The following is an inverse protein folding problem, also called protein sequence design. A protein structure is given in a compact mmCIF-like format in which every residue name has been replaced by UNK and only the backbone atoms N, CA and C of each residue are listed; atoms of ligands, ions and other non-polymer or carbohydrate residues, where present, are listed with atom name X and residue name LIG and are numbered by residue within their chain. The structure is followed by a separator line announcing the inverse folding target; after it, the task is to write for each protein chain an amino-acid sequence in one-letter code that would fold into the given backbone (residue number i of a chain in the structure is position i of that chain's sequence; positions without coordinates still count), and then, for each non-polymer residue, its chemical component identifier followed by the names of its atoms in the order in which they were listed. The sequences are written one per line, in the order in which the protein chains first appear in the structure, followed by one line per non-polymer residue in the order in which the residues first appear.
data_IF_665950597914
#
_entry.id   IF_665950597914
#
_cell.length_a   1.000
_cell.length_b   1.000
_cell.length_c   1.000
_cell.angle_alpha   90.00
_cell.angle_beta   90.00
_cell.angle_gamma   90.00
#
_symmetry.space_group_name_H-M   'P 1'
#
loop_
_entity.id
_entity.type
_entity.pdbx_description
1 polymer ?
#
# COMPACT_ATOMS: atom_id res chain seq x y z
N UNK A 1 -0.87 24.24 -21.97
CA UNK A 1 -1.71 24.86 -20.66
C UNK A 1 -2.40 24.07 -19.63
N UNK A 2 -2.18 22.91 -19.77
CA UNK A 2 -3.44 21.59 -18.80
C UNK A 2 -2.45 21.49 -17.51
N UNK A 3 -1.17 21.93 -17.12
CA UNK A 3 -0.34 21.38 -16.36
C UNK A 3 -0.43 22.00 -14.40
N UNK A 4 -1.57 23.09 -14.22
CA UNK A 4 -1.86 24.06 -13.17
C UNK A 4 -2.89 23.30 -12.36
N UNK A 5 -4.06 22.90 -12.87
CA UNK A 5 -5.16 22.44 -12.43
C UNK A 5 -4.83 21.25 -11.29
N UNK A 6 -5.93 21.62 -10.41
CA UNK A 6 -5.98 20.53 -9.14
C UNK A 6 -7.35 20.67 -8.50
N UNK A 7 -7.47 18.99 -8.27
CA UNK A 7 -8.60 19.21 -7.62
C UNK A 7 -9.05 19.67 -5.98
N UNK A 8 -9.90 20.46 -5.64
CA UNK A 8 -10.05 21.09 -4.60
C UNK A 8 -11.71 20.97 -4.17
N UNK A 9 -11.85 20.77 -2.89
CA UNK A 9 -12.85 20.20 -2.31
C UNK A 9 -13.61 21.53 -1.31
N UNK A 10 -14.27 22.14 -1.52
CA UNK A 10 -14.98 23.52 -0.76
C UNK A 10 -16.65 23.28 -0.65
N UNK A 11 -16.59 23.93 0.88
CA UNK A 11 -17.89 23.58 1.37
C UNK A 11 -19.10 24.91 1.88
N UNK A 12 -19.55 25.37 0.92
CA UNK A 12 -20.29 26.43 0.46
C UNK A 12 -20.33 27.14 1.83
N UNK A 13 -20.28 28.54 2.32
CA UNK A 13 -20.40 29.99 2.90
C UNK A 13 -22.07 30.41 3.08
N UNK A 14 -21.69 31.16 3.97
CA UNK A 14 -22.97 32.26 3.63
C UNK A 14 -22.81 33.33 3.40
N UNK A 15 -21.41 33.56 2.51
CA UNK A 15 -21.34 34.51 1.68
C UNK A 15 -21.08 34.23 0.45
N UNK A 16 -21.92 33.14 -0.19
CA UNK A 16 -21.48 32.45 -1.47
C UNK A 16 -22.48 33.18 -2.45
N UNK A 17 -21.57 34.22 -3.76
CA UNK A 17 -22.14 34.56 -4.30
C UNK A 17 -23.17 33.99 -5.03
N UNK A 18 -23.47 32.85 -5.51
CA UNK A 18 -23.82 32.14 -6.34
C UNK A 18 -25.19 31.31 -5.48
N UNK A 19 -25.49 31.11 -4.33
CA UNK A 19 -26.54 30.70 -3.68
C UNK A 19 -27.83 31.06 -4.51
N UNK A 20 -28.99 29.69 -4.08
CA UNK A 20 -30.07 29.17 -4.78
C UNK A 20 -29.79 29.23 -6.77
N UNK A 21 -28.34 29.17 -7.12
CA UNK A 21 -28.31 29.28 -8.40
C UNK A 21 -27.96 27.67 -9.27
N UNK A 22 -28.45 27.50 -9.95
CA UNK A 22 -27.37 25.93 -10.61
C UNK A 22 -26.29 25.96 -10.92
N UNK A 23 -25.53 24.90 -11.26
CA UNK A 23 -23.97 25.34 -11.60
C UNK A 23 -23.85 25.72 -13.53
N UNK A 24 -24.79 25.32 -14.15
CA UNK A 24 -24.90 26.22 -15.36
C UNK A 24 -25.38 27.86 -15.47
N UNK A 25 -26.17 28.01 -14.27
CA UNK A 25 -26.59 29.94 -14.21
C UNK A 25 -25.45 30.54 -13.74
N UNK A 26 -24.71 29.93 -12.86
CA UNK A 26 -23.40 30.65 -12.40
C UNK A 26 -22.04 30.81 -13.24
N UNK A 27 -21.70 32.04 -13.39
CA UNK A 27 -20.56 31.75 -14.18
C UNK A 27 -19.15 31.73 -13.24
N UNK A 28 -19.13 30.55 -12.59
CA UNK A 28 -18.24 29.91 -12.08
C UNK A 28 -16.49 30.04 -12.44
N UNK A 29 -16.61 29.70 -13.70
CA UNK A 29 -14.95 29.50 -14.14
C UNK A 29 -14.67 31.28 -14.43
N UNK A 30 -15.67 32.19 -15.00
CA UNK A 30 -15.29 33.84 -14.49
C UNK A 30 -14.87 34.70 -13.49
N UNK A 31 -15.84 34.53 -12.39
CA UNK A 31 -15.58 34.41 -11.25
C UNK A 31 -14.77 33.93 -10.11
N UNK A 32 -14.35 32.35 -10.25
CA UNK A 32 -13.96 32.01 -9.42
C UNK A 32 -12.39 31.00 -10.18
N UNK A 33 -11.88 31.14 -11.51
CA UNK A 33 -11.30 30.44 -12.65
C UNK A 33 -11.53 29.00 -12.03
N UNK A 34 -12.62 28.06 -11.44
CA UNK A 34 -12.58 26.83 -11.02
C UNK A 34 -13.69 26.22 -11.67
N UNK A 35 -14.16 25.37 -12.23
CA UNK A 35 -15.35 24.62 -13.06
C UNK A 35 -15.70 23.23 -11.69
N UNK A 36 -16.85 23.35 -11.44
CA UNK A 36 -17.24 22.75 -10.55
C UNK A 36 -17.80 21.21 -11.57
N UNK A 37 -16.84 20.05 -10.95
CA UNK A 37 -17.11 18.72 -11.61
C UNK A 37 -18.34 18.16 -10.38
N UNK A 38 -18.77 18.36 -9.38
CA UNK A 38 -19.73 17.85 -8.47
C UNK A 38 -20.15 18.47 -7.44
N UNK A 39 -21.24 18.47 -6.93
CA UNK A 39 -21.88 19.25 -5.56
C UNK A 39 -22.87 18.02 -4.80
N UNK A 40 -22.09 17.74 -3.72
CA UNK A 40 -22.61 17.05 -2.30
C UNK A 40 -23.33 17.43 -1.29
N UNK A 41 -23.97 17.10 -0.83
CA UNK A 41 -25.49 17.65 0.06
C UNK A 41 -25.37 16.97 1.03
N UNK A 42 -24.63 17.22 2.41
CA UNK A 42 -24.37 16.35 3.35
C UNK A 42 -24.14 14.79 2.99
N UNK A 43 -24.64 13.74 4.05
CA UNK A 43 -24.44 12.40 3.65
C UNK A 43 -25.05 11.85 2.74
N UNK A 44 -25.75 12.86 1.29
CA UNK A 44 -26.20 12.12 0.16
C UNK A 44 -25.36 11.86 -0.84
N UNK A 45 -24.21 10.91 -1.10
CA UNK A 45 -23.40 10.87 -2.09
C UNK A 45 -24.02 10.99 -3.73
N UNK A 46 -25.61 10.55 -3.40
CA UNK A 46 -26.22 10.44 -4.54
C UNK A 46 -27.24 11.43 -5.18
N UNK A 47 -26.46 12.71 -5.38
CA UNK A 47 -27.56 13.54 -6.28
C UNK A 47 -27.35 13.14 -7.19
N UNK A 48 -28.54 13.19 -8.23
CA UNK A 48 -28.86 12.62 -9.65
C UNK A 48 -27.76 13.72 -10.43
N UNK A 49 -27.16 13.15 -11.62
CA UNK A 49 -26.43 14.05 -12.71
C UNK A 49 -25.34 14.79 -12.14
N UNK A 50 -24.49 13.87 -10.77
CA UNK A 50 -23.26 14.73 -10.20
C UNK A 50 -24.45 15.72 -9.40
N UNK A 51 -24.83 16.45 -8.88
CA UNK A 51 -25.44 17.88 -8.21
C UNK A 51 -25.50 18.96 -9.07
N UNK A 52 -24.84 18.76 -10.73
CA UNK A 52 -25.11 19.78 -11.66
C UNK A 52 -26.08 20.87 -11.71
N UNK A 53 -27.21 20.29 -11.63
CA UNK A 53 -28.32 20.81 -12.04
C UNK A 53 -29.29 20.88 -10.79
N UNK A 54 -28.78 20.83 -9.65
CA UNK A 54 -28.98 21.16 -8.24
C UNK A 54 -28.80 22.48 -7.64
N UNK A 55 -29.89 23.54 -7.29
CA UNK A 55 -29.36 25.06 -6.78
C UNK A 55 -28.48 24.83 -5.71
N UNK A 56 -27.34 25.70 -5.04
CA UNK A 56 -26.39 25.76 -4.78
C UNK A 56 -26.93 26.09 -3.36
N UNK A 57 -26.60 25.35 -1.67
CA UNK A 57 -26.69 25.79 -0.67
C UNK A 57 -25.88 25.64 0.04
N UNK A 58 -26.10 26.60 1.11
CA UNK A 58 -25.00 26.54 2.57
C UNK A 58 -24.58 25.47 3.07
N UNK A 59 -23.25 25.17 3.09
CA UNK A 59 -23.22 23.37 3.36
C UNK A 59 -23.29 22.31 2.47
N UNK A 60 -23.42 23.41 1.28
CA UNK A 60 -22.69 22.00 0.00
C UNK A 60 -21.42 21.58 -0.09
N UNK A 61 -20.80 20.83 -0.36
CA UNK A 61 -19.57 20.43 -0.71
C UNK A 61 -19.36 20.24 -2.69
N UNK A 62 -18.94 21.21 -3.12
CA UNK A 62 -18.17 21.16 -4.07
C UNK A 62 -16.96 20.61 -4.38
N UNK A 63 -16.45 20.04 -5.40
CA UNK A 63 -15.75 19.46 -6.17
C UNK A 63 -15.71 20.26 -7.05
N UNK A 64 -14.41 20.54 -6.82
CA UNK A 64 -13.68 21.79 -7.97
C UNK A 64 -12.17 21.49 -8.79
N UNK A 65 -12.38 22.26 -10.08
CA UNK A 65 -10.85 21.48 -10.72
C UNK A 65 -10.52 23.37 -10.82
N UNK A 66 -10.02 23.68 -10.20
CA UNK A 66 -9.19 25.06 -9.81
C UNK A 66 -7.27 25.09 -9.87
N UNK A 67 -6.65 26.30 -9.46
CA UNK A 67 -5.68 27.10 -10.17
C UNK A 67 -4.54 26.25 -8.81
N UNK A 68 -3.46 25.51 -8.47
CA UNK A 68 -2.74 25.10 -7.34
C UNK A 68 -2.83 26.34 -6.09
N UNK A 69 -3.46 27.70 -6.24
CA UNK A 69 -3.08 28.66 -5.49
C UNK A 69 -4.94 28.87 -4.63
N UNK A 70 -5.46 28.66 -5.27
CA UNK A 70 -7.18 28.49 -5.42
C UNK A 70 -7.47 27.98 -3.76
N UNK A 71 -6.66 27.05 -3.28
CA UNK A 71 -7.12 26.35 -1.87
C UNK A 71 -6.57 27.93 -1.12
N UNK A 72 -5.13 28.04 -1.46
CA UNK A 72 -4.37 29.56 -0.12
C UNK A 72 -5.68 30.88 -0.27
N UNK A 73 -5.84 30.92 -1.58
CA UNK A 73 -6.28 32.50 -2.08
C UNK A 73 -7.66 31.98 -1.43
N UNK A 74 -8.63 31.45 -1.32
CA UNK A 74 -9.89 31.37 -1.12
C UNK A 74 -10.29 30.41 0.20
N UNK A 75 -9.49 30.32 1.10
CA UNK A 75 -8.86 29.80 2.46
C UNK A 75 -9.70 30.29 3.62
N UNK A 76 -9.36 31.86 3.75
CA UNK A 76 -9.78 32.61 4.37
C UNK A 76 -10.96 33.50 3.83
N UNK A 77 -11.87 33.51 2.56
CA UNK A 77 -12.69 33.93 2.35
C UNK A 77 -14.20 33.28 3.00
N UNK A 78 -14.99 33.68 3.43
CA UNK A 78 -16.34 33.77 3.98
C UNK A 78 -17.26 33.23 2.43
N UNK A 79 -17.17 33.28 1.61
CA UNK A 79 -17.65 32.53 0.00
C UNK A 79 -17.46 30.99 0.71
N UNK A 80 -16.49 30.79 1.55
CA UNK A 80 -16.34 28.81 1.79
C UNK A 80 -16.26 28.94 3.39
N UNK A 81 -16.46 28.33 3.74
CA UNK A 81 -16.79 27.32 5.01
C UNK A 81 -14.90 26.84 5.61
N UNK A 82 -14.97 25.82 4.57
CA UNK A 82 -14.01 25.40 4.26
C UNK A 82 -13.34 24.84 2.01
N UNK A 83 -12.08 25.05 2.34
CA UNK A 83 -11.52 24.57 1.44
C UNK A 83 -10.68 23.67 1.61
N UNK A 84 -10.33 22.73 1.40
CA UNK A 84 -9.20 21.47 1.21
C UNK A 84 -9.04 20.96 -0.15
N UNK A 85 -7.64 21.49 -0.36
CA UNK A 85 -6.65 20.64 -1.73
C UNK A 85 -6.64 19.39 -1.38
N UNK A 86 -7.09 18.45 -2.42
CA UNK A 86 -6.81 17.10 -2.49
C UNK A 86 -5.47 16.98 -3.13
N UNK A 87 -4.90 16.62 -1.51
CA UNK A 87 -3.17 16.29 -1.95
C UNK A 87 -3.17 14.96 -3.15
N UNK A 88 -2.09 15.32 -3.93
CA UNK A 88 -1.40 14.45 -5.33
C UNK A 88 -2.49 13.92 -6.26
N UNK A 89 -3.73 15.38 -6.37
CA UNK A 89 -4.50 15.64 -7.89
C UNK A 89 -3.27 16.30 -9.19
N UNK A 90 -2.37 16.72 -8.79
CA UNK A 90 -2.00 17.14 -10.07
C UNK A 90 -1.35 16.21 -11.25
N UNK A 91 -1.73 16.13 -12.71
CA UNK A 91 -2.19 15.33 -13.90
C UNK A 91 -0.59 14.34 -13.93
N UNK A 92 -0.50 13.14 -13.75
CA UNK A 92 0.79 12.55 -14.48
C UNK A 92 1.31 13.14 -15.19
N UNK A 93 2.81 13.27 -15.62
CA UNK A 93 3.47 13.55 -16.60
C UNK A 93 3.83 12.79 -16.98
N UNK A 94 3.18 12.08 -18.50
CA UNK A 94 3.91 10.86 -19.05
C UNK A 94 4.56 11.01 -19.63
N UNK A 95 5.55 12.48 -20.07
CA UNK A 95 6.69 12.97 -20.93
C UNK A 95 7.50 12.18 -20.74
N UNK A 96 7.97 11.89 -19.33
CA UNK A 96 9.39 11.02 -18.61
C UNK A 96 8.84 9.56 -18.73
N UNK A 97 8.00 8.59 -19.07
CA UNK A 97 7.58 7.50 -18.50
C UNK A 97 8.48 6.48 -19.22
N UNK A 98 8.89 6.53 -20.30
CA UNK A 98 10.05 5.63 -21.17
C UNK A 98 10.76 5.79 -21.02
N UNK A 99 11.78 7.26 -19.86
CA UNK A 99 12.81 7.91 -19.64
C UNK A 99 13.17 6.50 -18.02
N UNK A 100 11.80 6.65 -17.18
CA UNK A 100 11.50 5.95 -16.01
C UNK A 100 11.62 4.85 -16.19
N UNK A 101 10.70 4.24 -17.14
CA UNK A 101 10.76 2.79 -17.47
C UNK A 101 11.85 2.36 -17.88
N UNK A 102 12.99 3.33 -18.71
CA UNK A 102 13.90 2.13 -19.65
C UNK A 102 14.88 1.65 -17.93
N UNK A 103 14.74 3.12 -17.33
CA UNK A 103 15.62 3.25 -15.82
C UNK A 103 15.21 2.02 -14.83
N UNK A 104 13.67 1.55 -15.29
CA UNK A 104 13.57 0.30 -13.79
C UNK A 104 13.83 -0.95 -14.78
N UNK A 105 13.65 -0.41 -15.87
CA UNK A 105 14.20 -2.04 -16.72
C UNK A 105 15.79 -2.22 -16.33
N UNK A 106 16.33 -0.73 -17.23
CA UNK A 106 18.27 -1.37 -17.11
C UNK A 106 18.55 -1.86 -15.21
N UNK A 107 18.35 -1.53 -14.35
CA UNK A 107 18.39 -1.83 -12.75
C UNK A 107 17.40 -3.71 -12.54
N UNK A 108 16.67 -3.82 -13.13
CA UNK A 108 16.49 -5.16 -13.29
C UNK A 108 17.30 -5.67 -13.71
N UNK A 109 17.70 -5.70 -15.16
CA UNK A 109 18.39 -6.32 -16.05
C UNK A 109 19.54 -6.48 -15.53
N UNK A 110 20.39 -5.84 -14.78
CA UNK A 110 21.90 -5.33 -14.08
C UNK A 110 21.42 -6.68 -12.91
N UNK A 111 20.75 -5.98 -12.48
CA UNK A 111 20.45 -6.95 -11.07
C UNK A 111 20.18 -8.61 -11.25
N UNK A 112 19.28 -9.28 -12.21
CA UNK A 112 19.06 -10.17 -12.42
C UNK A 112 20.15 -10.99 -12.96
N UNK A 113 20.69 -10.54 -13.67
CA UNK A 113 22.26 -10.83 -14.42
C UNK A 113 23.55 -11.00 -13.52
N UNK A 114 23.13 -10.55 -12.33
CA UNK A 114 24.37 -10.39 -11.13
C UNK A 114 25.48 -9.48 -11.60
N UNK A 115 25.57 -9.14 -12.68
CA UNK A 115 26.53 -7.89 -12.82
C UNK A 115 27.03 -6.69 -11.28
N UNK A 116 25.69 -6.02 -11.35
CA UNK A 116 26.08 -5.70 -9.76
C UNK A 116 24.86 -5.54 -8.59
N UNK A 117 25.21 -5.90 -7.72
CA UNK A 117 24.31 -6.03 -6.21
C UNK A 117 23.01 -5.13 -6.49
N UNK A 118 22.01 -5.59 -6.05
CA UNK A 118 20.76 -5.09 -5.93
C UNK A 118 20.38 -3.60 -5.46
N UNK A 119 21.13 -3.53 -4.28
CA UNK A 119 21.13 -2.53 -3.45
C UNK A 119 22.38 -1.18 -4.64
N UNK A 120 23.16 -1.34 -5.07
CA UNK A 120 23.88 -0.83 -5.31
C UNK A 120 23.41 -0.55 -6.86
N UNK A 121 22.51 -1.25 -7.63
CA UNK A 121 21.81 -0.99 -8.90
C UNK A 121 20.21 -0.46 -8.79
N UNK A 122 19.88 -0.17 -7.44
CA UNK A 122 18.72 0.43 -6.47
C UNK A 122 19.68 2.27 -6.67
N UNK A 123 20.05 2.45 -6.05
CA UNK A 123 21.36 3.68 -5.58
C UNK A 123 21.34 4.45 -7.14
N UNK A 124 21.90 3.83 -8.15
CA UNK A 124 22.24 4.01 -9.39
C UNK A 124 20.91 4.62 -10.12
N UNK A 125 20.02 3.82 -10.07
CA UNK A 125 18.66 4.09 -10.70
C UNK A 125 17.93 5.16 -10.25
N UNK A 126 18.11 5.50 -8.68
CA UNK A 126 17.73 6.65 -8.15
C UNK A 126 17.95 7.69 -8.34
N UNK A 127 19.55 7.48 -8.70
CA UNK A 127 20.63 8.94 -8.86
C UNK A 127 20.27 9.25 -10.19
N UNK A 128 20.09 8.21 -11.05
CA UNK A 128 19.49 8.84 -12.36
C UNK A 128 17.89 9.29 -12.56
N UNK A 129 17.00 8.85 -11.81
CA UNK A 129 15.65 9.44 -11.43
C UNK A 129 15.73 10.60 -11.23
N UNK A 130 16.59 11.26 -10.59
CA UNK A 130 16.62 12.28 -9.95
C UNK A 130 17.65 13.68 -10.50
N UNK A 131 18.70 12.97 -11.48
CA UNK A 131 19.69 13.93 -12.70
C UNK A 131 18.99 13.90 -13.80
N UNK A 132 18.04 13.12 -14.00
CA UNK A 132 17.32 13.46 -15.33
C UNK A 132 15.22 13.82 -14.87
N UNK A 133 15.23 14.37 -13.74
CA UNK A 133 14.39 15.09 -12.80
C UNK A 133 12.90 13.94 -13.14
N UNK A 134 12.66 13.15 -13.20
CA UNK A 134 12.38 12.18 -13.39
C UNK A 134 10.64 11.85 -12.14
N UNK A 135 11.60 12.53 -10.81
CA UNK A 135 11.19 12.62 -9.83
C UNK A 135 12.10 13.62 -9.41
N UNK A 136 11.44 14.66 -8.13
CA UNK A 136 11.57 15.33 -7.38
C UNK A 136 12.66 14.99 -6.00
N UNK A 137 13.23 15.70 -5.23
CA UNK A 137 14.15 15.01 -4.34
C UNK A 137 12.61 14.72 -2.66
N UNK A 138 11.61 15.93 -3.36
CA UNK A 138 10.66 15.48 -1.63
C UNK A 138 9.97 14.50 -2.69
N UNK A 139 9.37 13.93 -3.33
CA UNK A 139 9.08 12.52 -3.83
C UNK A 139 9.71 11.08 -3.34
N UNK A 140 11.22 11.72 -3.73
CA UNK A 140 12.04 10.53 -3.24
C UNK A 140 12.14 10.34 -2.09
N UNK A 141 12.17 10.99 -0.94
CA UNK A 141 12.68 11.31 0.66
C UNK A 141 10.69 10.57 0.79
N UNK A 142 9.79 11.13 0.49
CA UNK A 142 8.60 10.11 0.83
C UNK A 142 8.25 9.28 0.41
N UNK A 143 9.04 8.43 -0.67
CA UNK A 143 8.86 7.13 -1.66
C UNK A 143 9.72 6.08 -0.23
N UNK A 144 10.85 6.49 1.01
CA UNK A 144 11.59 5.96 1.28
C UNK A 144 10.40 5.21 2.32
N UNK A 145 9.88 3.92 2.38
CA UNK A 145 9.09 3.39 3.53
C UNK A 145 10.34 3.30 5.11
N UNK A 146 10.42 3.90 6.06
CA UNK A 146 10.92 4.15 7.18
C UNK A 146 10.42 3.15 8.03
N UNK A 147 8.78 2.73 7.75
CA UNK A 147 8.06 1.83 9.01
C UNK A 147 8.77 0.40 8.55
N UNK A 148 8.78 -0.03 7.27
CA UNK A 148 9.76 -1.24 6.74
C UNK A 148 10.69 -1.39 7.25
N UNK A 149 11.71 -0.36 6.88
CA UNK A 149 13.46 -0.15 7.50
C UNK A 149 13.17 -0.47 9.01
N UNK A 150 12.33 0.10 9.58
CA UNK A 150 12.82 0.05 11.36
C UNK A 150 12.23 -1.64 11.61
N UNK A 151 11.32 -1.55 10.90
CA UNK A 151 10.83 -2.89 11.01
C UNK A 151 11.97 -4.12 10.90
N UNK A 152 12.63 -4.42 9.59
CA UNK A 152 13.67 -5.46 8.96
C UNK A 152 14.68 -4.84 10.01
N UNK A 153 14.99 -4.10 10.72
CA UNK A 153 15.93 -4.12 11.64
C UNK A 153 15.93 -4.24 13.02
N UNK A 154 14.81 -4.18 13.74
CA UNK A 154 14.07 -4.97 14.79
C UNK A 154 13.99 -6.00 14.62
N UNK A 155 14.03 -6.95 13.94
CA UNK A 155 13.53 -8.37 13.23
C UNK A 155 14.98 -8.65 13.42
N UNK A 156 15.61 -8.32 13.04
CA UNK A 156 17.33 -8.64 13.26
C UNK A 156 17.75 -8.62 14.24
N UNK A 157 17.68 -7.27 15.50
CA UNK A 157 17.36 -6.92 16.85
C UNK A 157 16.72 -8.31 17.24
N UNK A 158 15.66 -8.61 17.73
CA UNK A 158 14.43 -9.88 17.43
C UNK A 158 15.34 -11.11 17.65
N UNK A 159 15.62 -11.25 16.47
CA UNK A 159 16.46 -12.27 16.05
C UNK A 159 17.43 -12.81 16.71
N UNK A 160 18.20 -11.90 17.32
CA UNK A 160 19.52 -12.21 17.70
C UNK A 160 19.32 -12.12 19.16
N UNK A 161 18.25 -11.70 19.88
CA UNK A 161 17.43 -11.42 21.03
C UNK A 161 17.50 -12.99 21.51
N UNK A 162 16.27 -13.43 20.62
CA UNK A 162 15.96 -14.93 20.63
C UNK A 162 16.45 -15.76 20.65
N UNK A 163 17.78 -15.42 19.65
CA UNK A 163 19.17 -16.76 19.72
C UNK A 163 19.58 -16.80 21.27
N UNK A 164 20.10 -15.68 21.91
CA UNK A 164 20.80 -14.85 22.80
C UNK A 164 19.76 -15.51 24.07
N UNK A 165 18.75 -15.59 24.05
CA UNK A 165 18.03 -15.98 25.11
C UNK A 165 17.39 -17.52 25.14
N UNK A 166 17.61 -18.29 24.33
CA UNK A 166 17.08 -19.41 23.89
C UNK A 166 15.71 -19.58 23.76
N UNK A 167 15.36 -18.24 23.77
CA UNK A 167 13.80 -18.86 23.47
C UNK A 167 13.39 -19.44 22.15
N UNK A 168 14.04 -19.22 21.00
CA UNK A 168 13.28 -20.06 19.87
C UNK A 168 14.09 -21.45 20.28
N UNK A 169 14.70 -21.79 21.10
CA UNK A 169 15.06 -23.53 21.44
C UNK A 169 14.03 -23.76 22.28
N UNK A 170 13.32 -23.02 23.73
CA UNK A 170 12.80 -23.27 23.99
C UNK A 170 11.23 -23.62 23.57
N UNK A 171 10.80 -22.81 22.37
CA UNK A 171 9.43 -22.96 21.89
C UNK A 171 9.92 -24.00 21.07
N UNK A 172 10.68 -24.40 19.93
CA UNK A 172 10.98 -25.13 18.98
C UNK A 172 10.89 -26.72 20.08
N UNK A 173 11.63 -26.93 21.57
CA UNK A 173 11.60 -27.95 22.34
C UNK A 173 10.13 -28.40 22.52
N UNK A 174 9.35 -27.36 22.86
CA UNK A 174 8.11 -27.30 23.22
C UNK A 174 6.89 -27.69 21.56
N UNK A 175 7.67 -27.38 20.61
CA UNK A 175 6.73 -27.66 19.56
C UNK A 175 7.14 -29.24 19.22
N UNK A 176 8.66 -30.00 18.89
CA UNK A 176 9.14 -30.74 18.59
C UNK A 176 8.94 -31.89 20.01
N UNK A 177 7.71 -31.63 21.40
CA UNK A 177 8.21 -32.43 22.13
C UNK A 177 6.89 -32.58 22.38
N UNK A 178 5.86 -32.15 21.73
CA UNK A 178 4.70 -32.59 21.44
C UNK A 178 3.97 -33.89 20.47
N UNK A 179 5.29 -33.80 19.43
CA UNK A 179 4.63 -34.61 18.35
C UNK A 179 6.33 -34.53 17.64
N UNK A 180 6.65 -35.84 16.85
CA UNK A 180 7.38 -36.41 15.91
C UNK A 180 7.25 -35.53 14.58
N UNK A 181 7.63 -34.28 14.57
CA UNK A 181 7.53 -33.78 13.22
C UNK A 181 8.62 -33.69 12.17
N UNK A 182 8.00 -34.50 11.58
CA UNK A 182 9.07 -34.73 10.81
C UNK A 182 9.31 -32.95 9.81
N UNK A 183 10.68 -33.17 9.25
CA UNK A 183 11.03 -31.19 8.51
C UNK A 183 10.12 -30.97 7.92
N UNK A 184 9.29 -31.84 6.64
CA UNK A 184 7.82 -31.18 6.32
C UNK A 184 6.99 -30.40 7.02
N UNK A 185 6.80 -31.48 8.31
CA UNK A 185 5.55 -31.05 8.93
C UNK A 185 6.01 -29.67 9.72
N UNK A 186 7.16 -29.75 10.36
CA UNK A 186 8.03 -28.14 10.47
C UNK A 186 7.86 -26.95 9.69
N UNK A 187 7.99 -27.24 8.54
CA UNK A 187 7.90 -26.04 7.22
C UNK A 187 6.48 -25.85 7.09
N UNK A 188 5.56 -26.59 7.06
CA UNK A 188 3.86 -26.64 7.23
C UNK A 188 3.55 -25.85 8.10
N UNK A 189 3.93 -25.99 9.10
CA UNK A 189 3.32 -25.15 10.23
C UNK A 189 4.49 -23.88 10.63
N UNK A 190 5.38 -23.47 9.94
CA UNK A 190 6.22 -22.32 9.78
C UNK A 190 5.02 -21.31 8.41
N UNK A 191 4.81 -22.20 7.01
CA UNK A 191 4.28 -21.40 6.43
C UNK A 191 2.67 -20.87 6.81
N UNK A 192 1.81 -21.77 7.91
CA UNK A 192 0.47 -21.82 8.09
C UNK A 192 0.63 -20.80 9.70
N UNK A 193 1.27 -20.81 10.47
CA UNK A 193 1.71 -19.52 11.46
C UNK A 193 1.70 -18.19 10.88
N UNK A 194 2.90 -18.68 9.55
CA UNK A 194 3.12 -17.21 8.85
C UNK A 194 1.89 -16.29 7.93
N UNK A 195 1.22 -17.46 7.76
CA UNK A 195 0.22 -16.97 6.62
C UNK A 195 -0.75 -16.73 8.00
N UNK A 196 -1.24 -17.14 9.02
CA UNK A 196 -2.27 -16.48 9.78
C UNK A 196 -1.44 -15.19 10.20
N UNK A 197 -0.49 -15.08 10.55
CA UNK A 197 0.13 -13.80 11.20
C UNK A 197 0.11 -12.80 10.22
N UNK A 198 0.17 -12.86 8.99
CA UNK A 198 0.25 -12.34 8.42
C UNK A 198 -1.57 -11.55 7.52
N UNK A 199 -2.63 -12.38 8.33
CA UNK A 199 -3.88 -11.61 8.15
C UNK A 199 -4.51 -10.63 9.32
N UNK A 200 -2.80 -10.57 10.40
CA UNK A 200 -3.95 -9.62 11.57
C UNK A 200 -2.91 -7.96 11.41
N UNK A 201 -2.02 -8.73 10.79
CA UNK A 201 -0.56 -7.30 10.63
C UNK A 201 -0.39 -6.87 9.40
N UNK A 202 0.44 -6.19 9.05
CA UNK A 202 1.17 -6.56 7.20
C UNK A 202 1.84 -7.50 6.97
N UNK A 203 1.80 -7.56 5.37
CA UNK A 203 3.10 -9.15 5.05
C UNK A 203 4.28 -8.76 5.59
N UNK A 204 4.76 -7.25 5.59
CA UNK A 204 6.29 -7.15 5.51
C UNK A 204 6.60 -7.53 7.40
N UNK A 205 5.71 -6.85 8.35
CA UNK A 205 6.14 -7.32 9.52
C UNK A 205 5.80 -8.87 9.85
N UNK A 206 4.99 -9.25 9.42
CA UNK A 206 4.43 -10.61 9.13
C UNK A 206 6.24 -11.57 8.99
N UNK A 207 6.60 -11.38 7.94
CA UNK A 207 7.85 -12.08 7.52
C UNK A 207 9.05 -11.86 8.54
N UNK A 208 8.97 -10.47 8.75
CA UNK A 208 10.33 -10.16 9.75
C UNK A 208 10.21 -10.56 11.37
N UNK A 209 8.74 -10.94 11.97
CA UNK A 209 8.89 -11.54 12.93
C UNK A 209 8.84 -13.38 12.79
N UNK A 210 7.81 -13.81 11.69
CA UNK A 210 8.70 -15.26 11.49
C UNK A 210 10.01 -15.53 11.21
N UNK A 211 10.64 -14.72 10.27
CA UNK A 211 12.09 -15.38 10.00
C UNK A 211 13.06 -15.47 10.62
N UNK A 212 12.96 -15.30 12.01
CA UNK A 212 14.08 -15.66 13.14
C UNK A 212 13.15 -16.87 14.17
N UNK A 213 11.94 -17.24 13.70
CA UNK A 213 11.42 -18.20 14.47
C UNK A 213 11.52 -19.31 13.25
N UNK A 214 11.71 -18.80 12.47
CA UNK A 214 11.75 -20.05 10.92
C UNK A 214 13.10 -20.98 10.85
N UNK A 215 14.15 -19.77 11.08
CA UNK A 215 15.39 -20.01 11.00
C UNK A 215 15.72 -21.18 12.41
N UNK A 216 15.09 -20.73 13.51
CA UNK A 216 15.96 -21.72 14.57
C UNK A 216 15.06 -22.82 14.94
N UNK A 217 13.38 -23.13 13.83
CA UNK A 217 13.06 -24.16 13.57
C UNK A 217 13.54 -24.88 12.58
N UNK A 218 14.14 -24.39 11.50
CA UNK A 218 14.94 -25.11 10.27
C UNK A 218 16.16 -25.89 11.35
N UNK A 219 16.73 -25.54 12.10
CA UNK A 219 18.23 -25.60 12.60
C UNK A 219 17.93 -26.53 13.57
N UNK A 220 16.89 -26.70 14.50
CA UNK A 220 16.64 -27.68 14.96
C UNK A 220 15.78 -28.91 14.90
N UNK A 221 15.34 -28.64 13.49
CA UNK A 221 14.63 -29.96 12.43
C UNK A 221 16.45 -30.98 11.64
N UNK A 222 17.03 -30.48 11.71
CA UNK A 222 18.13 -30.49 11.03
C UNK A 222 18.27 -30.30 9.80
N UNK A 223 17.51 -29.42 9.10
CA UNK A 223 17.14 -29.10 8.15
C UNK A 223 17.63 -27.68 7.45
N UNK A 224 17.86 -27.43 6.11
CA UNK A 224 18.40 -26.22 5.71
C UNK A 224 17.15 -25.16 5.90
N UNK A 225 17.91 -23.82 6.03
CA UNK A 225 17.02 -22.69 6.55
C UNK A 225 16.64 -22.35 5.14
N UNK A 226 17.10 -22.40 4.11
CA UNK A 226 16.54 -21.57 2.79
C UNK A 226 15.19 -22.19 2.64
N UNK A 227 14.67 -23.38 2.90
CA UNK A 227 13.19 -23.83 2.72
C UNK A 227 11.95 -22.81 3.36
N UNK A 228 12.78 -22.99 4.63
CA UNK A 228 11.78 -22.45 5.39
C UNK A 228 12.07 -20.59 5.16
N UNK A 229 12.71 -20.07 5.28
CA UNK A 229 13.10 -18.71 4.32
C UNK A 229 12.18 -18.42 3.36
N UNK A 230 12.04 -19.00 2.02
CA UNK A 230 10.93 -18.80 1.16
C UNK A 230 9.65 -19.55 1.74
N UNK A 231 9.53 -20.34 2.49
CA UNK A 231 8.18 -20.71 3.26
C UNK A 231 7.57 -19.30 3.97
N UNK A 232 8.47 -18.97 4.49
CA UNK A 232 7.86 -17.41 5.32
C UNK A 232 7.74 -16.63 4.10
N UNK A 233 8.63 -15.88 2.86
CA UNK A 233 8.37 -14.94 1.82
C UNK A 233 7.09 -15.42 1.20
N UNK A 234 6.75 -16.77 0.92
CA UNK A 234 5.72 -16.41 0.37
C UNK A 234 3.87 -16.58 1.06
N UNK A 235 4.33 -17.54 2.35
CA UNK A 235 3.39 -17.31 3.22
C UNK A 235 2.67 -15.93 3.51
N UNK A 236 4.08 -15.28 3.96
CA UNK A 236 3.54 -13.82 4.42
C UNK A 236 3.30 -12.68 2.93
N UNK A 237 3.32 -13.01 1.97
CA UNK A 237 2.48 -13.02 0.91
C UNK A 237 1.01 -13.15 0.37
N UNK A 238 0.84 -14.11 1.12
CA UNK A 238 -0.58 -14.90 1.27
C UNK A 238 -1.85 -13.98 2.05
N UNK A 239 -1.96 -12.53 1.63
CA UNK A 239 -3.06 -11.75 2.51
C UNK A 239 -4.42 -12.20 2.10
N UNK A 240 -5.29 -13.23 1.92
CA UNK A 240 -6.45 -13.57 1.07
C UNK A 240 -7.41 -13.31 1.94
N UNK A 241 -7.77 -13.91 3.47
CA UNK A 241 -8.53 -13.65 4.16
C UNK A 241 -9.35 -12.63 4.86
N UNK A 242 -8.58 -11.80 5.09
CA UNK A 242 -8.80 -10.12 5.46
C UNK A 242 -8.57 -8.88 4.52
N UNK A 243 -9.56 -7.94 4.73
CA UNK A 243 -9.05 -6.84 3.78
C UNK A 243 -7.94 -6.01 4.35
N UNK A 244 -7.55 -6.20 6.14
CA UNK A 244 -6.52 -5.06 6.81
C UNK A 244 -5.26 -5.92 6.12
N UNK A 245 -4.92 -6.91 6.33
CA UNK A 245 -3.50 -6.88 5.91
C UNK A 245 -2.80 -6.91 4.87
N UNK A 246 -3.91 -6.35 3.86
CA UNK A 246 -2.69 -5.56 2.72
C UNK A 246 -3.59 -4.16 1.61
N UNK A 247 -2.73 -3.09 1.97
CA UNK A 247 -3.14 -2.17 1.29
C UNK A 247 -4.67 -2.14 0.14
N UNK A 248 -3.84 -2.75 -1.02
CA UNK A 248 -4.74 -3.02 -1.92
C UNK A 248 -6.05 -3.54 -2.00
N UNK A 249 -6.21 -4.55 -0.51
CA UNK A 249 -7.63 -5.17 -0.60
C UNK A 249 -8.30 -3.71 0.34
N UNK A 250 -8.03 -3.57 1.24
CA UNK A 250 -8.73 -2.13 1.73
C UNK A 250 -8.90 -1.07 0.21
N UNK A 251 -8.22 -1.26 -1.01
CA UNK A 251 -8.31 0.00 -1.91
C UNK A 251 -10.27 -0.58 -2.63
N UNK A 252 -10.07 -1.72 -2.85
CA UNK A 252 -11.58 -2.72 -3.12
C UNK A 252 -12.37 -2.86 -2.12
N UNK A 253 -12.40 -2.97 -1.38
CA UNK A 253 -13.05 -3.14 0.32
C UNK A 253 -14.49 -2.36 -0.16
N UNK A 254 -13.79 -0.85 -0.10
CA UNK A 254 -14.80 0.19 0.53
C UNK A 254 -15.78 0.41 -1.01
N UNK A 255 -14.77 0.66 -2.14
CA UNK A 255 -16.07 0.92 -3.39
C UNK A 255 -16.38 0.10 -3.87
N UNK A 256 -15.62 -1.68 -3.85
CA UNK A 256 -16.61 -2.81 -4.00
C UNK A 256 -17.80 -3.43 -3.70
N UNK A 257 -17.65 -2.14 -2.27
CA UNK A 257 -19.35 -3.09 -1.31
C UNK A 257 -18.87 -4.20 -1.09
N UNK A 258 -17.47 -4.66 -0.61
CA UNK A 258 -17.42 -6.35 0.03
C UNK A 258 -17.14 -6.14 1.38
N UNK A 259 -17.61 -7.39 1.92
CA UNK A 259 -17.79 -7.22 3.33
C UNK A 259 -16.77 -7.96 3.80
N UNK A 260 -16.39 -8.11 5.29
CA UNK A 260 -15.35 -8.58 5.86
C UNK A 260 -15.37 -10.28 5.53
N UNK A 261 -16.73 -10.68 5.68
CA UNK A 261 -16.87 -12.49 5.12
C UNK A 261 -16.31 -12.45 4.12
N UNK A 262 -16.87 -11.66 2.75
CA UNK A 262 -16.61 -12.34 1.48
C UNK A 262 -15.24 -12.47 1.06
N UNK A 263 -14.10 -11.65 2.15
CA UNK A 263 -12.51 -11.71 1.95
C UNK A 263 -12.30 -13.74 2.61
N UNK A 264 -13.28 -13.88 3.72
CA UNK A 264 -12.83 -15.02 3.94
C UNK A 264 -13.06 -16.13 3.51
N UNK A 265 -14.28 -15.90 2.89
CA UNK A 265 -14.80 -16.81 1.88
C UNK A 265 -14.34 -17.28 0.76
N UNK A 266 -13.49 -16.05 0.01
CA UNK A 266 -12.79 -16.42 -1.16
C UNK A 266 -11.30 -16.67 -0.53
N UNK A 267 -10.69 -15.62 0.87
CA UNK A 267 -9.41 -15.99 0.97
C UNK A 267 -8.65 -16.76 1.50
N UNK A 268 -9.86 -17.80 2.31
CA UNK A 268 -9.58 -18.83 2.64
C UNK A 268 -9.06 -20.55 1.87
N UNK A 269 -10.15 -20.27 0.72
CA UNK A 269 -10.13 -21.37 -0.08
C UNK A 269 -8.24 -20.98 -1.14
N UNK A 270 -7.94 -19.92 -1.10
CA UNK A 270 -7.10 -19.11 -2.01
C UNK A 270 -5.57 -19.03 -1.34
N UNK A 271 -5.55 -19.13 0.05
CA UNK A 271 -4.85 -19.43 1.17
C UNK A 271 -3.99 -20.95 1.17
N UNK A 272 -5.60 -21.62 1.04
CA UNK A 272 -5.00 -23.09 0.95
C UNK A 272 -4.25 -23.28 -0.32
N UNK A 273 -5.05 -22.87 -1.43
CA UNK A 273 -4.39 -23.33 -2.84
C UNK A 273 -2.54 -23.07 -2.78
N UNK A 274 -2.46 -21.63 -2.26
CA UNK A 274 -0.89 -21.14 -2.09
C UNK A 274 -0.40 -22.15 -1.04
N UNK A 275 -0.64 -22.21 -0.46
CA UNK A 275 0.07 -22.55 0.33
C UNK A 275 -0.16 -24.82 -0.52
N UNK A 276 -0.73 -25.52 -0.57
CA UNK A 276 -0.98 -26.34 -0.97
C UNK A 276 0.05 -25.98 -2.46
N UNK A 277 0.38 -25.00 -3.37
CA UNK A 277 1.49 -25.41 -4.76
C UNK A 277 2.68 -24.69 -4.28
N UNK A 278 3.06 -24.31 -2.74
CA UNK A 278 4.11 -23.47 -2.34
C UNK A 278 4.61 -24.55 -1.89
N UNK A 279 4.61 -25.29 -0.79
CA UNK A 279 5.33 -26.56 0.10
C UNK A 279 5.62 -27.43 -1.24
N UNK A 280 5.11 -28.20 -1.58
CA UNK A 280 5.59 -28.74 -2.80
C UNK A 280 6.80 -28.33 -3.74
N UNK A 281 6.58 -27.11 -4.35
CA UNK A 281 7.54 -26.32 -5.38
C UNK A 281 8.73 -26.39 -4.04
N UNK A 282 8.70 -25.77 -2.91
CA UNK A 282 9.42 -25.36 -2.16
C UNK A 282 10.77 -26.72 -2.47
N UNK A 283 9.58 -27.82 -1.79
CA UNK A 283 10.60 -29.41 -1.69
C UNK A 283 11.24 -30.01 -2.68
N UNK A 284 10.51 -29.53 -3.38
CA UNK A 284 11.10 -29.29 -5.16
C UNK A 284 12.68 -28.72 -5.85
N UNK A 285 12.49 -27.66 -4.67
CA UNK A 285 13.66 -27.13 -5.48
C UNK A 285 14.55 -27.24 -4.49
N UNK A 286 14.55 -26.92 -3.04
CA UNK A 286 15.13 -27.15 -1.66
C UNK A 286 15.25 -28.25 -1.34
N UNK A 287 15.83 -29.18 -1.02
CA UNK A 287 15.17 -30.65 -0.25
C UNK A 287 15.84 -29.73 1.03
N UNK A 288 14.93 -30.73 1.97
CA UNK A 288 15.52 -30.24 3.33
C UNK A 288 16.82 -30.65 4.41
#
# INVERSE_FOLDING_TARGET
AHYRRRLVEAVVGPEFPFLDMTVEECDFLGYYQAVVLSVARGNKDNLPDKGLHTPIQIGDTLLLEANKEFANQFRFRKDFLLVSAIEDSSPPNFKKTPLALGILLAMVVLSAFEIIPILQAAWLAAGVMLLTRCMNAGLARRSIDFTVLTVIGASFALGEAVEKTGAAKAIAEMVMSGAHLTPVMTLVLVYVMTAVFTEFITNNAAAVLMFPVAVALAEQSGANVMPFAVAVMFAASASFMTPIGYQTNLMVYGPGGYNAIDFLKIGLPMNILAGLTTIPVILFFWPL
#
